data_IF_968425310070
#
_entry.id   IF_968425310070
#
_cell.length_a   1.000
_cell.length_b   1.000
_cell.length_c   1.000
_cell.angle_alpha   90.00
_cell.angle_beta   90.00
_cell.angle_gamma   90.00
#
_symmetry.space_group_name_H-M   'P 1'
#
loop_
_entity.id
_entity.type
_entity.pdbx_description
1 polymer ?
#
# COMPACT_ATOMS: atom_id res chain seq x y z
N UNK A 1 4.21 -5.81 -17.16
CA UNK A 1 4.40 -6.78 -16.47
C UNK A 1 3.66 -7.61 -15.81
N UNK A 2 3.25 -8.79 -15.49
CA UNK A 2 1.79 -9.48 -15.00
C UNK A 2 1.78 -8.77 -13.45
N UNK A 3 0.44 -8.66 -12.77
CA UNK A 3 0.29 -8.42 -11.63
C UNK A 3 0.94 -9.15 -10.54
N UNK A 4 0.83 -10.62 -10.91
CA UNK A 4 1.60 -11.83 -9.79
C UNK A 4 2.71 -11.69 -9.99
N UNK A 5 3.41 -11.52 -11.38
CA UNK A 5 4.89 -11.44 -11.00
C UNK A 5 5.60 -10.01 -10.54
N UNK A 6 4.71 -8.93 -10.79
CA UNK A 6 5.10 -7.92 -9.85
C UNK A 6 4.95 -8.15 -8.08
N UNK A 7 4.07 -8.80 -7.66
CA UNK A 7 3.91 -9.22 -6.25
C UNK A 7 5.02 -10.13 -5.81
N UNK A 8 4.77 -11.41 -6.69
CA UNK A 8 6.18 -12.07 -6.59
C UNK A 8 7.55 -11.33 -6.10
N UNK A 9 7.70 -10.48 -7.20
CA UNK A 9 9.14 -9.81 -6.89
C UNK A 9 9.34 -8.77 -5.44
N UNK A 10 7.77 -7.82 -4.87
CA UNK A 10 7.89 -7.08 -4.02
C UNK A 10 8.00 -8.07 -2.65
N UNK A 11 7.32 -9.08 -2.70
CA UNK A 11 7.40 -10.86 -1.98
C UNK A 11 6.93 -9.66 -0.46
N UNK A 12 5.05 -9.19 -0.39
CA UNK A 12 4.62 -8.39 0.71
C UNK A 12 3.50 -9.26 1.35
N UNK A 13 3.63 -9.04 2.70
CA UNK A 13 2.50 -9.58 2.66
C UNK A 13 1.12 -8.98 3.15
N UNK A 14 1.26 -7.23 3.14
CA UNK A 14 0.05 -6.67 3.21
C UNK A 14 -0.01 -5.39 2.13
N UNK A 15 -0.90 -5.41 1.28
CA UNK A 15 -1.03 -4.44 0.32
C UNK A 15 -2.39 -3.37 0.93
N UNK A 16 -2.50 -2.04 0.96
CA UNK A 16 -3.33 -1.45 1.02
C UNK A 16 -3.87 -0.37 0.21
N UNK A 17 -4.67 0.29 -0.37
CA UNK A 17 -4.54 1.16 -1.56
C UNK A 17 -6.13 1.76 -2.03
N UNK A 18 -6.34 2.46 -2.72
CA UNK A 18 -8.10 2.79 -3.40
C UNK A 18 -7.67 2.36 -4.63
N UNK A 19 -8.87 1.90 -4.60
CA UNK A 19 -9.03 0.99 -6.01
C UNK A 19 -9.10 2.24 -7.63
N UNK A 20 -8.44 1.90 -8.60
CA UNK A 20 -8.33 2.63 -9.78
C UNK A 20 -8.30 1.64 -11.14
N UNK A 21 -9.21 2.04 -12.10
CA UNK A 21 -9.03 1.44 -13.17
C UNK A 21 -7.67 1.58 -13.90
N UNK A 22 -6.42 2.75 -13.84
CA UNK A 22 -5.45 2.03 -14.07
C UNK A 22 -4.63 1.16 -13.39
N UNK A 23 -4.83 0.48 -12.51
CA UNK A 23 -4.64 -0.55 -11.08
C UNK A 23 -5.45 -1.64 -11.51
N UNK A 24 -6.51 -1.54 -12.54
CA UNK A 24 -6.95 -2.90 -12.17
C UNK A 24 -6.62 -3.98 -12.76
N UNK A 25 -5.34 -4.42 -13.32
CA UNK A 25 -4.91 -6.07 -13.06
C UNK A 25 -4.23 -6.44 -11.84
N UNK A 26 -3.75 -5.09 -10.91
CA UNK A 26 -3.22 -5.56 -9.67
C UNK A 26 -4.52 -5.64 -8.60
N UNK A 27 -5.36 -4.70 -8.80
CA UNK A 27 -6.36 -4.95 -7.57
C UNK A 27 -6.80 -6.25 -7.76
N UNK A 28 -7.28 -7.07 -9.34
CA UNK A 28 -8.20 -8.00 -9.42
C UNK A 28 -7.26 -9.09 -8.97
N UNK A 29 -5.69 -8.99 -9.35
CA UNK A 29 -5.01 -10.01 -8.75
C UNK A 29 -5.35 -9.74 -7.02
N UNK A 30 -5.11 -8.86 -6.45
CA UNK A 30 -5.41 -8.78 -4.75
C UNK A 30 -6.44 -9.16 -4.48
N UNK A 31 -7.94 -8.92 -4.88
CA UNK A 31 -8.92 -9.39 -4.71
C UNK A 31 -9.30 -10.97 -4.88
N UNK A 32 -8.14 -11.46 -5.82
CA UNK A 32 -8.39 -13.04 -5.94
C UNK A 32 -7.45 -13.91 -5.40
N UNK A 33 -6.11 -12.79 -4.67
CA UNK A 33 -5.46 -13.65 -3.93
C UNK A 33 -6.12 -13.51 -2.11
N UNK A 34 -6.49 -12.64 -1.85
CA UNK A 34 -7.13 -12.18 -0.77
C UNK A 34 -8.18 -11.88 0.19
N UNK A 35 -8.81 -11.85 -1.25
CA UNK A 35 -10.20 -11.52 -1.08
C UNK A 35 -10.47 -10.16 0.00
N UNK A 36 -11.27 -10.09 0.97
CA UNK A 36 -11.52 -9.04 1.86
C UNK A 36 -11.01 -9.85 3.11
N UNK A 37 -9.90 -10.66 3.21
CA UNK A 37 -9.04 -10.71 4.49
C UNK A 37 -7.84 -9.43 4.73
N UNK A 38 -8.41 -8.45 6.13
CA UNK A 38 -8.08 -7.90 6.39
C UNK A 38 -6.64 -8.09 6.96
N UNK A 39 -5.80 -9.03 7.50
CA UNK A 39 -4.73 -9.37 7.39
C UNK A 39 -3.69 -8.64 6.16
N UNK A 40 -4.49 -9.17 4.95
CA UNK A 40 -3.19 -8.80 4.01
C UNK A 40 -3.91 -7.91 2.81
N UNK A 41 -4.79 -7.53 2.89
CA UNK A 41 -5.58 -6.44 2.13
C UNK A 41 -6.40 -5.32 2.74
N UNK A 42 -6.53 -4.20 2.42
CA UNK A 42 -7.21 -3.22 2.87
C UNK A 42 -7.45 -2.32 1.60
N UNK A 43 -9.09 -2.50 1.45
CA UNK A 43 -9.36 -1.04 0.54
C UNK A 43 -9.12 -0.02 1.88
N UNK A 44 -8.63 1.53 0.98
CA UNK A 44 -9.21 2.38 2.02
C UNK A 44 -9.78 3.40 1.67
N UNK A 45 -10.03 4.24 2.62
CA UNK A 45 -10.94 5.25 2.14
C UNK A 45 -10.29 6.39 0.91
N UNK A 46 -9.21 6.91 1.38
CA UNK A 46 -8.53 7.59 1.08
C UNK A 46 -6.75 7.35 1.18
N UNK A 47 -5.95 7.90 -0.06
CA UNK A 47 -4.94 7.58 -0.01
C UNK A 47 -3.90 7.54 1.01
N UNK A 48 -4.43 8.65 2.20
CA UNK A 48 -3.62 9.43 3.51
C UNK A 48 -3.67 7.85 3.91
N UNK A 49 -4.84 7.49 4.24
CA UNK A 49 -4.90 6.73 5.54
C UNK A 49 -4.90 5.07 4.80
N UNK A 50 -4.48 4.92 3.68
CA UNK A 50 -3.66 4.17 2.93
C UNK A 50 -2.32 3.78 4.29
N UNK A 51 -1.24 5.12 3.75
CA UNK A 51 -0.15 5.26 4.52
C UNK A 51 -0.04 5.15 6.18
N UNK A 52 -1.30 5.65 6.67
CA UNK A 52 -1.48 5.36 8.08
C UNK A 52 -1.80 3.74 8.39
N UNK A 53 -2.08 3.43 7.76
CA UNK A 53 -2.33 1.53 7.92
C UNK A 53 -1.56 1.22 7.40
N UNK A 54 -0.73 1.60 6.50
CA UNK A 54 0.83 0.56 5.93
C UNK A 54 1.72 0.93 7.09
N UNK A 55 1.96 2.15 7.48
CA UNK A 55 2.22 2.56 8.89
C UNK A 55 2.51 1.58 10.49
N UNK A 56 0.78 1.27 10.42
CA UNK A 56 0.53 0.51 11.51
C UNK A 56 1.08 -0.72 11.63
N UNK A 57 0.84 -1.43 9.99
CA UNK A 57 0.76 -2.73 9.86
C UNK A 57 2.69 -2.64 10.17
N UNK A 58 3.56 -1.97 9.78
CA UNK A 58 5.14 -2.28 9.92
C UNK A 58 5.32 -2.00 11.14
N UNK A 59 4.82 -1.11 12.21
CA UNK A 59 5.03 -1.05 13.33
C UNK A 59 4.17 -2.03 14.50
N UNK A 60 3.35 -2.43 13.88
CA UNK A 60 3.08 -4.08 14.32
C UNK A 60 3.92 -5.52 14.29
N UNK A 61 4.51 -5.32 13.14
CA UNK A 61 5.41 -6.79 12.64
C UNK A 61 6.56 -6.90 12.05
N UNK A 62 6.98 -5.37 11.82
CA UNK A 62 8.63 -5.44 11.63
C UNK A 62 8.72 -5.76 9.79
N UNK A 63 7.33 -5.86 9.29
CA UNK A 63 7.33 -6.11 8.12
C UNK A 63 7.38 -5.22 7.15
N UNK A 64 7.63 -4.81 5.94
CA UNK A 64 7.37 -3.52 4.59
C UNK A 64 5.84 -4.20 4.33
N UNK A 65 5.19 -3.28 4.13
CA UNK A 65 3.63 -2.94 3.69
C UNK A 65 3.73 -2.62 1.94
N UNK A 66 2.69 -2.63 1.63
CA UNK A 66 2.93 -2.04 0.09
C UNK A 66 1.64 -1.07 0.21
N UNK A 67 1.74 -0.13 -0.25
CA UNK A 67 0.68 1.43 -0.84
C UNK A 67 0.62 1.21 -2.48
N UNK A 68 -0.48 1.31 -2.89
CA UNK A 68 -0.84 1.42 -3.67
C UNK A 68 -2.17 2.27 -3.90
N UNK A 69 -1.71 3.17 -5.26
CA UNK A 69 -2.54 4.32 -5.66
C UNK A 69 -2.46 4.62 -6.87
N UNK A 70 -3.64 5.56 -7.86
CA UNK A 70 -2.94 6.23 -9.07
C UNK A 70 -2.29 7.45 -8.78
N UNK A 71 -1.61 8.03 -10.00
CA UNK A 71 -1.08 9.17 -9.45
C UNK A 71 -1.84 10.68 -9.26
N UNK A 72 -3.10 10.61 -9.22
CA UNK A 72 -3.29 11.80 -8.85
C UNK A 72 -3.99 11.57 -7.28
N UNK A 73 -3.63 10.57 -7.02
CA UNK A 73 -4.14 10.09 -4.91
C UNK A 73 -2.06 10.48 -4.70
N UNK A 74 -1.71 10.98 -5.15
CA UNK A 74 -0.18 11.41 -4.09
C UNK A 74 -0.26 12.87 -3.42
N UNK A 75 -0.97 13.72 -3.75
CA UNK A 75 -1.28 14.71 -2.93
C UNK A 75 -1.67 14.79 -1.90
N UNK A 76 -3.13 13.76 -1.20
CA UNK A 76 -3.34 12.79 -0.50
C UNK A 76 -2.50 12.20 0.00
N UNK A 77 -0.95 12.68 0.17
CA UNK A 77 -0.13 11.25 1.01
C UNK A 77 0.95 12.37 1.28
N UNK A 78 0.90 13.42 1.20
CA UNK A 78 2.20 14.67 1.11
C UNK A 78 2.21 14.44 2.88
N UNK A 79 1.36 14.76 3.88
CA UNK A 79 1.30 14.92 5.02
C UNK A 79 2.34 13.53 5.78
N UNK A 80 1.67 12.37 5.64
CA UNK A 80 1.79 11.53 6.13
C UNK A 80 2.86 10.75 6.02
N UNK A 81 3.67 11.13 4.57
CA UNK A 81 4.84 10.48 4.06
C UNK A 81 5.74 11.68 4.89
N UNK A 82 5.53 12.73 4.42
CA UNK A 82 6.48 13.67 5.21
C UNK A 82 6.19 13.60 6.91
N UNK A 83 5.41 12.82 7.49
CA UNK A 83 5.20 12.62 8.81
C UNK A 83 5.77 11.76 9.48
N UNK A 84 5.65 10.07 8.38
CA UNK A 84 5.58 8.75 8.62
C UNK A 84 7.13 8.06 8.53
N UNK A 85 6.86 8.95 7.03
CA UNK A 85 8.18 7.91 6.17
C UNK A 85 9.68 8.75 6.46
N UNK A 86 9.63 9.77 7.21
CA UNK A 86 10.83 10.40 6.90
C UNK A 86 12.00 10.04 8.08
N UNK A 87 13.03 10.04 7.48
CA UNK A 87 14.45 9.54 8.41
C UNK A 87 14.13 10.00 9.70
N UNK A 88 13.86 11.30 9.70
CA UNK A 88 14.65 12.30 10.54
C UNK A 88 13.19 12.25 11.46
N UNK A 89 12.11 11.65 11.40
CA UNK A 89 10.63 11.33 11.88
C UNK A 89 10.48 9.86 12.42
N UNK A 90 9.68 9.15 11.80
CA UNK A 90 9.87 7.73 12.07
C UNK A 90 10.52 6.76 11.58
N UNK A 91 11.23 7.61 10.37
CA UNK A 91 11.72 6.58 9.49
C UNK A 91 10.82 5.38 8.76
N UNK A 92 9.13 5.48 8.49
CA UNK A 92 8.43 4.29 8.64
C UNK A 92 8.64 3.68 6.76
N UNK A 93 9.61 2.34 6.75
CA UNK A 93 9.56 2.30 4.93
C UNK A 93 8.30 1.45 4.70
N UNK A 94 7.84 1.90 3.24
CA UNK A 94 7.06 0.88 2.65
C UNK A 94 7.09 1.37 1.02
N UNK A 95 6.35 0.17 0.45
CA UNK A 95 6.58 0.26 -0.92
C UNK A 95 5.45 1.07 -1.58
N UNK A 96 5.68 1.99 -2.74
CA UNK A 96 4.29 2.58 -3.02
C UNK A 96 4.42 1.98 -4.93
N UNK A 97 3.28 1.37 -5.06
CA UNK A 97 2.79 1.65 -6.90
C UNK A 97 2.24 1.91 -7.26
N UNK A 98 2.26 3.08 -8.15
CA UNK A 98 1.35 4.45 -8.77
C UNK A 98 1.77 4.07 -10.02
#
# INVERSE_FOLDING_TARGET
MKAEKLAAIIDSDFYTGVPDSQLKALCNYLMGTYGIDPKHHIIAANEGNCVALAAGYHLATGKIPVVYMQNSGEGNIINPVASLLNDKVYGIPMVFII
#
